data_IF_665726874908
#
_entry.id   IF_665726874908
#
_cell.length_a   1.000
_cell.length_b   1.000
_cell.length_c   1.000
_cell.angle_alpha   90.00
_cell.angle_beta   90.00
_cell.angle_gamma   90.00
#
_symmetry.space_group_name_H-M   'P 1'
#
loop_
_entity.id
_entity.type
_entity.pdbx_description
1 polymer ?
#
# COMPACT_ATOMS: atom_id res chain seq x y z
N UNK A 1 -13.41 9.72 23.52
CA UNK A 1 -12.92 10.74 23.14
C UNK A 1 -13.38 10.94 21.75
N UNK A 2 -14.02 12.04 20.94
CA UNK A 2 -14.49 11.71 19.67
C UNK A 2 -14.07 12.92 19.27
N UNK A 3 -12.75 13.26 18.98
CA UNK A 3 -11.77 14.58 18.15
C UNK A 3 -12.50 14.98 17.03
N UNK A 4 -12.60 13.79 16.02
CA UNK A 4 -12.57 14.15 14.86
C UNK A 4 -14.12 14.40 14.43
N UNK A 5 -14.51 15.54 14.04
CA UNK A 5 -15.85 16.09 13.51
C UNK A 5 -16.03 17.60 15.05
N UNK A 6 -15.37 17.27 16.14
CA UNK A 6 -15.32 18.12 17.26
C UNK A 6 -15.19 19.41 17.10
N UNK A 7 -15.60 20.73 17.44
CA UNK A 7 -15.00 21.84 17.01
C UNK A 7 -13.71 22.41 18.28
N UNK A 8 -13.02 22.32 17.97
CA UNK A 8 -11.62 22.86 18.81
C UNK A 8 -10.71 23.95 18.47
N UNK A 9 -10.89 24.82 19.54
CA UNK A 9 -10.07 26.11 19.57
C UNK A 9 -8.51 26.06 20.16
N UNK A 10 -7.68 25.97 19.47
CA UNK A 10 -6.08 26.06 20.81
C UNK A 10 -6.58 25.00 21.17
N UNK A 11 -6.70 23.46 20.64
CA UNK A 11 -6.83 21.86 21.12
C UNK A 11 -8.25 22.08 22.17
N UNK A 12 -8.62 22.68 22.99
CA UNK A 12 -9.43 22.92 23.89
C UNK A 12 -11.31 22.93 23.04
N UNK A 13 -11.74 22.18 23.68
CA UNK A 13 -13.70 22.77 23.58
C UNK A 13 -13.85 24.12 23.97
N UNK A 14 -14.61 24.62 23.58
CA UNK A 14 -15.17 26.17 24.17
C UNK A 14 -16.50 25.89 25.07
N UNK A 15 -16.33 26.12 26.25
CA UNK A 15 -17.54 25.69 27.38
C UNK A 15 -18.90 25.35 26.77
N UNK A 16 -19.29 25.80 25.67
CA UNK A 16 -20.74 25.68 25.15
C UNK A 16 -20.75 24.86 23.99
N UNK A 17 -19.72 24.30 24.06
CA UNK A 17 -19.17 23.39 22.60
C UNK A 17 -19.32 21.88 22.44
N UNK A 18 -20.32 21.38 21.92
CA UNK A 18 -20.78 20.07 22.04
C UNK A 18 -20.03 18.54 21.45
N UNK A 19 -19.53 17.67 22.36
CA UNK A 19 -18.57 16.42 21.51
C UNK A 19 -19.73 16.16 20.14
N UNK A 20 -18.99 16.31 19.13
CA UNK A 20 -19.99 15.36 17.76
C UNK A 20 -19.16 13.89 18.01
N UNK A 21 -20.20 12.88 17.76
CA UNK A 21 -20.14 11.53 17.29
C UNK A 21 -20.56 11.35 16.11
N UNK A 22 -19.74 9.53 15.83
CA UNK A 22 -20.37 8.79 14.72
C UNK A 22 -20.26 9.46 13.08
N UNK A 23 -19.05 10.57 13.39
CA UNK A 23 -18.20 10.84 12.21
C UNK A 23 -16.94 10.49 11.51
N UNK A 24 -16.33 9.16 12.61
CA UNK A 24 -15.79 7.66 12.34
C UNK A 24 -17.23 6.84 11.35
N UNK A 25 -18.23 7.18 11.01
CA UNK A 25 -18.92 6.13 10.60
C UNK A 25 -17.84 5.91 9.53
N UNK A 26 -17.55 4.08 9.09
CA UNK A 26 -17.14 3.74 8.43
C UNK A 26 -17.00 4.06 6.92
N UNK A 27 -18.12 3.87 6.78
CA UNK A 27 -18.66 4.45 4.97
C UNK A 27 -18.46 5.62 4.61
N UNK A 28 -18.33 6.84 5.72
CA UNK A 28 -18.02 8.39 5.47
C UNK A 28 -16.34 8.09 5.25
N UNK A 29 -15.51 7.16 6.08
CA UNK A 29 -13.85 7.43 6.26
C UNK A 29 -13.69 6.53 5.08
N UNK A 30 -14.36 5.72 4.43
CA UNK A 30 -13.93 4.80 3.43
C UNK A 30 -14.25 6.04 1.91
N UNK A 31 -15.39 6.55 1.81
CA UNK A 31 -15.92 7.58 1.12
C UNK A 31 -14.95 8.60 1.32
N UNK A 32 -14.42 8.74 2.00
CA UNK A 32 -12.93 9.86 1.77
C UNK A 32 -11.98 9.46 1.41
N UNK A 33 -11.66 8.44 1.83
CA UNK A 33 -10.72 7.54 1.28
C UNK A 33 -10.38 7.41 -0.09
N UNK A 34 -11.60 7.13 -0.75
CA UNK A 34 -11.22 7.06 -2.57
C UNK A 34 -12.71 8.05 -2.52
N UNK A 35 -12.41 9.36 -2.53
CA UNK A 35 -12.98 10.51 -3.51
C UNK A 35 -11.99 10.41 -4.24
N UNK A 36 -11.70 9.51 -5.27
CA UNK A 36 -10.89 9.19 -6.43
C UNK A 36 -12.24 8.44 -7.16
N UNK A 37 -13.26 8.25 -6.97
CA UNK A 37 -14.44 7.90 -7.77
C UNK A 37 -15.31 8.99 -7.58
N UNK A 38 -15.07 10.54 -7.09
CA UNK A 38 -15.71 11.69 -7.56
C UNK A 38 -15.15 11.88 -8.74
N UNK A 39 -13.99 12.17 -9.36
CA UNK A 39 -13.54 12.26 -10.57
C UNK A 39 -13.36 10.83 -11.54
N UNK A 40 -12.98 9.33 -11.08
CA UNK A 40 -13.62 8.53 -11.61
C UNK A 40 -15.38 8.26 -12.25
N UNK A 41 -16.34 9.06 -11.40
CA UNK A 41 -17.48 8.78 -11.76
C UNK A 41 -18.06 9.90 -13.23
N UNK A 42 -16.80 11.01 -13.26
CA UNK A 42 -16.92 11.68 -14.74
C UNK A 42 -16.60 11.02 -16.00
N UNK A 43 -15.48 10.11 -15.60
CA UNK A 43 -15.00 9.16 -16.82
C UNK A 43 -15.84 7.81 -16.94
N UNK A 44 -16.25 7.16 -15.52
CA UNK A 44 -17.15 6.03 -15.67
C UNK A 44 -18.16 5.81 -15.86
N UNK A 45 -19.15 6.94 -16.60
CA UNK A 45 -20.21 7.40 -17.23
C UNK A 45 -20.37 6.01 -18.15
N UNK A 46 -19.30 5.80 -19.15
CA UNK A 46 -19.30 4.79 -20.12
C UNK A 46 -18.91 3.39 -19.77
N UNK A 47 -18.69 2.88 -18.83
CA UNK A 47 -18.52 1.86 -17.87
C UNK A 47 -19.54 1.28 -17.23
N UNK A 48 -20.70 2.25 -16.48
CA UNK A 48 -21.69 1.94 -15.80
C UNK A 48 -22.95 1.64 -16.12
N UNK A 49 -22.63 1.40 -17.91
CA UNK A 49 -23.51 1.42 -19.24
C UNK A 49 -23.94 -0.36 -18.84
N UNK A 50 -25.17 -0.64 -17.94
CA UNK A 50 -25.97 -1.53 -17.59
C UNK A 50 -27.02 -2.10 -16.40
N UNK A 51 -26.50 -0.96 -15.24
CA UNK A 51 -27.16 -0.69 -14.37
C UNK A 51 -27.90 0.12 -13.98
N UNK A 52 -29.23 0.14 -14.38
CA UNK A 52 -30.16 1.00 -14.21
C UNK A 52 -30.47 1.73 -12.83
N UNK A 53 -30.41 1.11 -11.54
CA UNK A 53 -30.18 1.68 -10.27
C UNK A 53 -29.50 2.48 -9.97
N UNK A 54 -27.80 1.85 -10.30
CA UNK A 54 -26.86 2.76 -10.19
C UNK A 54 -26.47 3.95 -11.29
N UNK A 55 -26.99 4.40 -12.24
CA UNK A 55 -27.18 4.75 -13.01
C UNK A 55 -28.26 5.91 -12.63
N UNK A 56 -29.70 5.49 -12.09
CA UNK A 56 -30.22 6.66 -11.57
C UNK A 56 -29.80 7.25 -10.23
N UNK A 57 -29.37 6.60 -9.17
CA UNK A 57 -28.28 7.23 -8.02
C UNK A 57 -27.22 7.75 -8.60
N UNK A 58 -26.38 7.83 -9.42
CA UNK A 58 -25.57 7.99 -9.83
C UNK A 58 -25.78 9.75 -10.86
N UNK A 59 -27.15 9.48 -11.40
CA UNK A 59 -27.40 10.95 -12.21
C UNK A 59 -28.53 11.95 -11.05
N UNK A 60 -28.70 11.42 -9.78
CA UNK A 60 -29.66 12.45 -9.31
C UNK A 60 -28.35 12.47 -8.31
N UNK A 61 -27.41 12.10 -8.29
CA UNK A 61 -26.15 12.67 -7.02
C UNK A 61 -25.71 13.30 -8.18
N UNK A 62 -24.95 13.42 -8.79
CA UNK A 62 -24.28 13.69 -9.92
C UNK A 62 -24.68 15.47 -10.27
N UNK A 63 -26.53 15.83 -10.93
CA UNK A 63 -27.11 16.31 -11.23
C UNK A 63 -26.79 17.70 -9.56
N UNK A 64 -26.94 16.85 -8.70
CA UNK A 64 -27.01 18.19 -7.59
C UNK A 64 -25.71 18.63 -7.42
N UNK A 65 -24.30 17.70 -7.39
CA UNK A 65 -22.90 17.95 -7.14
C UNK A 65 -22.75 19.21 -8.02
N UNK A 66 -22.48 19.07 -9.23
CA UNK A 66 -21.97 20.00 -10.12
C UNK A 66 -22.08 21.07 -9.72
N UNK A 67 -23.13 21.62 -9.25
CA UNK A 67 -23.40 22.92 -8.85
C UNK A 67 -22.77 23.68 -7.64
N UNK A 68 -22.52 23.06 -7.03
CA UNK A 68 -22.05 23.23 -5.25
C UNK A 68 -20.19 22.26 -4.98
N UNK A 69 -19.59 21.88 -5.55
CA UNK A 69 -18.13 21.47 -5.43
C UNK A 69 -17.76 20.73 -4.39
N UNK A 70 -18.88 19.98 -4.50
CA UNK A 70 -18.53 18.53 -3.57
C UNK A 70 -18.09 17.57 -3.45
N UNK A 71 -17.21 17.20 -4.53
CA UNK A 71 -16.07 16.33 -4.70
C UNK A 71 -15.27 15.77 -3.77
N UNK A 72 -14.53 16.35 -3.05
CA UNK A 72 -13.72 16.12 -1.48
C UNK A 72 -14.76 15.71 -0.47
N UNK A 73 -13.99 14.92 0.50
CA UNK A 73 -14.66 15.32 1.95
C UNK A 73 -13.90 16.44 2.67
N UNK A 74 -15.18 17.13 3.18
CA UNK A 74 -14.74 18.30 4.26
C UNK A 74 -14.62 17.59 5.77
N UNK A 75 -13.73 17.77 6.26
CA UNK A 75 -13.37 17.34 7.72
C UNK A 75 -13.58 18.66 8.91
N UNK A 76 -13.98 18.76 9.50
CA UNK A 76 -13.59 19.96 10.49
C UNK A 76 -12.01 19.81 11.28
N UNK A 77 -11.49 20.90 11.22
CA UNK A 77 -9.94 20.33 11.37
C UNK A 77 -9.98 20.56 13.41
N UNK A 78 -9.66 19.23 13.63
CA UNK A 78 -9.32 19.25 15.48
C UNK A 78 -8.13 20.49 15.88
N UNK A 79 -7.31 20.66 14.82
CA UNK A 79 -6.11 21.98 15.11
C UNK A 79 -6.20 23.31 14.48
N UNK A 80 -7.37 23.42 14.83
CA UNK A 80 -7.48 24.80 14.50
C UNK A 80 -7.02 26.11 15.76
N UNK A 81 -6.28 26.72 15.35
CA UNK A 81 -5.36 27.88 16.05
C UNK A 81 -4.18 27.04 16.75
N UNK A 82 -4.40 25.62 16.69
CA UNK A 82 -3.20 24.86 17.29
C UNK A 82 -2.13 24.96 17.04
N UNK A 83 -0.97 25.78 17.44
CA UNK A 83 0.58 26.19 17.40
C UNK A 83 0.66 26.81 16.24
N UNK A 84 0.01 27.74 16.15
CA UNK A 84 0.06 28.40 14.86
C UNK A 84 0.91 29.24 14.25
N UNK A 85 2.31 29.26 14.88
CA UNK A 85 3.54 29.53 14.26
C UNK A 85 4.06 28.50 13.56
N UNK A 86 4.13 26.47 13.69
CA UNK A 86 4.33 26.11 13.14
C UNK A 86 3.23 24.65 12.42
N UNK A 87 2.15 24.90 12.49
CA UNK A 87 1.33 24.15 12.12
C UNK A 87 0.75 24.78 11.04
N UNK A 88 0.89 24.21 9.76
CA UNK A 88 0.26 24.64 8.34
C UNK A 88 -0.84 24.81 8.06
N UNK A 89 -1.59 24.18 8.83
CA UNK A 89 -2.94 23.85 9.05
C UNK A 89 -4.16 24.48 10.01
N UNK A 90 -3.48 25.19 10.95
CA UNK A 90 -3.46 26.11 12.16
C UNK A 90 -4.74 26.85 11.86
N UNK A 91 -4.60 27.98 10.72
CA UNK A 91 -5.71 28.80 10.11
C UNK A 91 -6.79 28.13 9.47
N UNK A 92 -7.03 26.88 8.98
CA UNK A 92 -7.97 26.69 8.64
C UNK A 92 -9.18 25.95 9.31
N UNK A 93 -10.45 26.10 9.20
CA UNK A 93 -11.50 25.70 10.55
C UNK A 93 -12.02 24.54 10.04
N UNK A 94 -11.78 23.78 8.13
CA UNK A 94 -12.04 22.61 8.08
C UNK A 94 -10.12 22.10 7.21
N UNK A 95 -10.42 20.92 7.08
CA UNK A 95 -9.35 20.53 6.31
C UNK A 95 -10.11 19.17 4.93
N UNK A 96 -10.00 19.86 3.63
CA UNK A 96 -10.24 18.53 2.50
C UNK A 96 -9.47 17.42 2.44
N UNK A 97 -10.13 16.09 2.78
CA UNK A 97 -9.29 15.25 2.53
C UNK A 97 -9.59 14.81 1.55
N UNK A 98 -8.87 14.19 0.52
CA UNK A 98 -8.56 13.41 -0.55
C UNK A 98 -8.17 11.89 -0.50
N UNK A 99 -8.10 11.02 -1.41
CA UNK A 99 -7.51 9.72 -1.87
C UNK A 99 -5.75 9.70 -1.68
N UNK A 100 -5.33 9.02 -0.90
CA UNK A 100 -3.28 9.20 -1.42
C UNK A 100 -3.37 8.87 -2.54
N UNK A 101 -4.13 8.08 -3.43
CA UNK A 101 -3.82 8.03 -4.77
C UNK A 101 -3.64 8.89 -5.58
N UNK A 102 -4.15 9.91 -5.40
CA UNK A 102 -4.24 11.31 -6.11
C UNK A 102 -3.07 11.71 -6.17
N UNK A 103 -2.47 11.78 -4.89
CA UNK A 103 -0.22 11.88 -4.64
C UNK A 103 0.36 11.26 -5.65
N UNK A 104 -0.08 9.96 -5.54
CA UNK A 104 0.66 8.45 -6.40
C UNK A 104 1.38 8.14 -4.97
N UNK A 105 0.78 8.06 -4.35
CA UNK A 105 1.45 7.49 -2.82
C UNK A 105 0.28 6.37 -2.43
N UNK A 106 -0.08 5.35 -3.77
CA UNK A 106 -1.21 4.45 -3.69
C UNK A 106 -0.35 3.03 -2.50
N UNK A 107 0.83 3.31 -2.12
CA UNK A 107 1.15 2.60 -0.86
C UNK A 107 0.80 3.33 0.19
N UNK A 108 0.14 3.29 1.33
CA UNK A 108 0.29 4.25 2.27
C UNK A 108 1.59 4.08 3.52
N UNK A 109 2.51 4.14 2.94
CA UNK A 109 3.68 4.57 4.04
C UNK A 109 4.19 5.44 4.72
N UNK A 110 3.23 6.44 4.49
CA UNK A 110 3.05 7.52 5.45
C UNK A 110 2.45 7.42 7.20
N UNK A 111 1.89 6.37 7.11
CA UNK A 111 1.97 6.45 8.76
C UNK A 111 3.03 5.30 9.87
N UNK A 112 3.61 4.43 8.58
CA UNK A 112 5.30 3.75 8.89
C UNK A 112 6.09 4.47 8.95
N UNK A 113 6.17 5.16 8.16
CA UNK A 113 7.71 6.08 8.25
C UNK A 113 8.03 7.17 9.20
N UNK A 114 6.90 7.55 10.30
CA UNK A 114 6.72 8.63 11.17
C UNK A 114 7.80 8.07 12.02
N UNK A 115 8.68 9.09 12.54
CA UNK A 115 10.06 8.62 13.02
C UNK A 115 9.38 7.88 15.02
N UNK A 116 8.54 9.00 15.36
CA UNK A 116 7.67 8.73 16.69
C UNK A 116 7.04 7.04 16.38
N UNK A 117 7.04 6.28 15.31
CA UNK A 117 6.29 4.72 15.52
C UNK A 117 6.98 4.01 15.93
N UNK A 118 8.85 4.35 15.53
CA UNK A 118 9.65 3.52 15.56
C UNK A 118 9.60 2.12 14.76
N UNK A 119 8.76 2.23 13.76
CA UNK A 119 8.61 0.69 13.12
C UNK A 119 9.92 0.46 12.28
N UNK A 120 10.46 -1.00 12.73
CA UNK A 120 11.78 -1.64 12.10
C UNK A 120 11.20 -1.91 10.85
N UNK A 121 10.37 -2.60 10.03
CA UNK A 121 10.21 -2.99 9.00
C UNK A 121 9.00 -2.64 8.84
N UNK A 122 8.23 -2.68 7.07
CA UNK A 122 7.09 -2.23 7.03
C UNK A 122 6.97 -3.18 5.33
N UNK A 123 5.79 -3.87 5.35
CA UNK A 123 6.02 -4.51 4.25
C UNK A 123 4.71 -3.56 3.10
N UNK A 124 5.00 -3.37 2.15
CA UNK A 124 4.15 -2.31 1.21
C UNK A 124 3.50 -3.14 0.11
N UNK A 125 2.59 -3.87 -0.06
CA UNK A 125 2.11 -4.49 -1.13
C UNK A 125 1.52 -3.83 -2.33
N UNK A 126 2.25 -3.65 -3.79
CA UNK A 126 1.61 -2.36 -4.54
C UNK A 126 0.99 -3.28 -5.80
N UNK A 127 -0.55 -2.65 -5.46
CA UNK A 127 -1.33 -3.34 -6.69
C UNK A 127 -1.23 -2.23 -7.83
N UNK A 128 -0.66 -1.13 -7.74
CA UNK A 128 -0.92 0.15 -8.50
C UNK A 128 -0.97 0.00 -10.27
N UNK A 129 -1.89 0.77 -10.87
CA UNK A 129 -1.93 0.61 -12.48
C UNK A 129 -1.16 1.66 -12.72
N UNK A 130 0.06 1.69 -12.73
CA UNK A 130 0.98 2.51 -13.21
C UNK A 130 1.18 2.60 -14.70
N UNK A 131 1.14 1.67 -15.50
CA UNK A 131 1.85 1.27 -16.70
C UNK A 131 0.27 1.38 -17.63
N UNK A 132 0.69 1.33 -18.98
CA UNK A 132 -0.34 1.18 -19.88
C UNK A 132 -1.05 -0.01 -19.83
N UNK A 133 -0.38 -0.94 -19.22
CA UNK A 133 -0.59 -2.40 -19.50
C UNK A 133 -1.25 -2.80 -17.81
N UNK A 134 -1.56 -1.82 -16.41
CA UNK A 134 -2.26 -1.74 -15.34
C UNK A 134 -1.27 -2.67 -14.70
N UNK A 135 -0.23 -2.35 -14.17
CA UNK A 135 1.17 -3.24 -13.64
C UNK A 135 1.58 -2.06 -12.92
N UNK A 136 2.12 -2.41 -11.53
CA UNK A 136 3.03 -1.43 -10.90
C UNK A 136 4.68 -1.24 -11.60
N UNK A 137 4.99 0.00 -11.38
CA UNK A 137 6.43 0.76 -11.71
C UNK A 137 7.11 0.77 -10.84
N UNK A 138 6.67 1.33 -9.70
CA UNK A 138 7.68 1.62 -8.90
C UNK A 138 7.32 3.00 -8.29
N UNK A 139 6.12 3.50 -8.84
CA UNK A 139 6.09 5.08 -9.01
C UNK A 139 5.55 4.94 -7.66
N UNK A 140 4.58 4.66 -6.81
CA UNK A 140 4.59 5.12 -5.28
C UNK A 140 5.38 5.26 -4.33
N UNK A 141 6.42 4.33 -4.76
CA UNK A 141 7.33 4.63 -3.66
C UNK A 141 8.32 5.53 -4.29
N UNK A 142 8.30 5.59 -5.44
CA UNK A 142 9.56 7.10 -5.83
C UNK A 142 8.75 8.31 -5.26
N UNK A 143 7.54 8.33 -5.23
CA UNK A 143 6.26 9.58 -4.91
C UNK A 143 6.72 10.08 -3.63
N UNK A 144 6.55 9.05 -2.66
CA UNK A 144 6.76 8.72 -1.37
C UNK A 144 8.17 9.60 -1.32
N UNK A 145 9.28 8.74 -1.74
CA UNK A 145 10.73 8.99 -1.79
C UNK A 145 10.73 10.80 -2.11
N UNK A 146 10.37 11.00 -3.20
CA UNK A 146 9.93 12.28 -3.94
C UNK A 146 9.93 13.50 -3.16
N UNK A 147 9.03 13.08 -2.25
CA UNK A 147 7.95 13.75 -1.52
C UNK A 147 8.67 14.29 0.15
N UNK A 148 9.26 13.23 0.64
CA UNK A 148 10.47 12.98 1.75
C UNK A 148 11.69 14.33 1.14
N UNK A 149 12.56 14.21 -0.06
CA UNK A 149 13.25 14.90 0.09
C UNK A 149 13.13 16.42 -0.20
N UNK A 150 11.83 17.19 -0.76
CA UNK A 150 11.30 17.83 -1.14
C UNK A 150 10.36 18.80 -0.31
N UNK A 151 9.73 18.20 0.00
CA UNK A 151 8.51 18.50 1.23
C UNK A 151 8.81 17.89 2.83
N UNK A 152 9.00 17.43 3.06
CA UNK A 152 8.98 16.84 4.38
C UNK A 152 10.50 16.14 5.05
N UNK A 153 11.32 17.06 5.09
CA UNK A 153 12.70 16.94 5.47
C UNK A 153 12.96 16.72 7.37
N UNK A 154 11.92 16.11 7.69
CA UNK A 154 11.40 15.78 9.03
C UNK A 154 11.51 14.21 8.74
N UNK A 155 11.31 13.09 7.73
CA UNK A 155 11.23 12.26 7.71
C UNK A 155 12.54 11.86 6.61
N UNK A 156 13.23 10.61 7.41
CA UNK A 156 14.07 9.65 6.74
C UNK A 156 13.59 8.31 5.91
N UNK A 157 13.99 8.44 4.85
CA UNK A 157 12.97 7.30 3.75
C UNK A 157 14.35 6.87 2.73
N UNK A 158 13.85 5.58 2.92
CA UNK A 158 14.94 4.35 2.22
C UNK A 158 15.10 5.14 0.27
N UNK A 159 16.35 5.24 0.06
CA UNK A 159 16.23 6.02 -1.31
C UNK A 159 15.75 4.92 -1.95
N UNK A 160 14.80 5.43 -3.42
CA UNK A 160 14.35 4.96 -4.31
C UNK A 160 14.77 5.01 -5.39
N UNK A 161 14.87 4.50 -6.84
CA UNK A 161 15.14 4.66 -8.33
C UNK A 161 13.92 5.36 -8.85
N UNK A 162 14.11 6.25 -10.19
CA UNK A 162 13.08 6.72 -10.83
C UNK A 162 12.19 5.13 -11.43
N UNK A 163 10.95 5.10 -11.59
CA UNK A 163 10.46 4.05 -11.83
C UNK A 163 10.94 3.78 -13.55
N UNK A 164 11.60 4.24 -14.57
CA UNK A 164 12.49 4.06 -15.63
C UNK A 164 13.17 3.03 -14.95
N UNK A 165 14.02 3.28 -14.06
CA UNK A 165 15.35 2.52 -13.18
C UNK A 165 14.80 1.16 -12.56
N UNK A 166 13.53 1.36 -11.95
CA UNK A 166 12.86 -0.03 -11.48
C UNK A 166 12.21 -0.71 -11.90
N UNK A 167 12.03 -0.84 -13.28
CA UNK A 167 11.48 -1.44 -13.94
C UNK A 167 12.52 -1.80 -14.84
N UNK A 168 13.75 -1.33 -15.31
CA UNK A 168 15.12 -1.68 -15.76
C UNK A 168 15.57 -3.49 -14.70
N UNK A 169 15.33 -2.52 -13.75
CA UNK A 169 16.66 -3.75 -13.03
C UNK A 169 15.14 -4.62 -12.35
N UNK A 170 14.51 -4.61 -12.49
CA UNK A 170 13.24 -5.84 -12.71
C UNK A 170 13.00 -5.47 -11.44
N UNK A 171 12.99 -4.14 -10.16
CA UNK A 171 12.41 -4.24 -8.99
C UNK A 171 10.87 -4.19 -9.07
N UNK A 172 10.21 -4.34 -9.99
CA UNK A 172 8.43 -4.45 -10.32
C UNK A 172 7.65 -6.00 -10.45
N UNK A 173 9.33 -6.78 -10.45
CA UNK A 173 8.69 -8.42 -10.57
C UNK A 173 8.73 -9.24 -9.53
N UNK A 174 9.82 -8.45 -8.65
CA UNK A 174 10.49 -9.21 -7.23
C UNK A 174 9.94 -8.01 -5.76
N UNK A 175 9.87 -9.30 -4.71
CA UNK A 175 9.96 -8.58 -2.94
C UNK A 175 11.62 -7.91 -2.97
N UNK A 176 11.40 -7.04 -3.03
CA UNK A 176 12.75 -5.83 -2.51
C UNK A 176 12.97 -5.22 -1.54
N UNK A 177 13.97 -5.33 -0.22
CA UNK A 177 14.07 -4.77 0.71
C UNK A 177 14.97 -3.63 -0.26
N UNK A 178 14.30 -2.10 0.50
CA UNK A 178 14.94 0.03 0.30
C UNK A 178 15.24 -0.37 1.89
N UNK A 179 16.23 0.44 1.63
CA UNK A 179 17.05 1.28 3.05
C UNK A 179 17.56 0.09 4.00
N UNK A 180 17.73 -0.77 3.48
CA UNK A 180 19.01 -1.98 4.24
C UNK A 180 19.68 -1.16 5.32
N UNK A 181 20.64 -0.31 4.69
CA UNK A 181 21.40 0.37 5.71
C UNK A 181 20.30 1.57 6.33
N UNK A 182 20.57 1.45 7.36
CA UNK A 182 20.08 3.06 8.07
C UNK A 182 20.56 4.04 7.78
N UNK A 183 21.98 4.41 7.84
CA UNK A 183 22.53 5.29 7.08
C UNK A 183 22.42 6.02 5.70
N UNK A 184 22.13 4.94 4.81
CA UNK A 184 21.80 5.60 3.17
C UNK A 184 20.83 5.48 3.49
N UNK A 185 20.34 6.72 3.81
CA UNK A 185 18.48 7.17 3.41
C UNK A 185 18.49 8.54 3.08
N UNK A 186 17.36 8.88 2.55
CA UNK A 186 17.22 10.86 2.42
C UNK A 186 16.73 11.04 3.74
N UNK A 187 17.20 12.38 4.06
CA UNK A 187 17.53 13.30 5.57
C UNK A 187 18.05 12.76 6.43
N UNK A 188 19.18 11.69 6.83
CA UNK A 188 19.58 10.90 7.60
C UNK A 188 19.66 11.67 8.59
N UNK A 189 19.16 10.89 9.46
CA UNK A 189 19.22 11.65 11.32
C UNK A 189 19.69 10.51 12.29
N UNK A 190 20.61 10.62 12.95
CA UNK A 190 20.96 9.41 14.15
C UNK A 190 20.11 9.38 14.87
N UNK A 191 19.34 10.59 15.16
CA UNK A 191 18.08 10.38 16.11
C UNK A 191 16.49 9.97 15.70
N UNK A 192 16.79 9.44 14.16
CA UNK A 192 15.32 9.06 13.64
C UNK A 192 14.96 8.14 13.06
N UNK A 193 14.43 6.86 13.35
CA UNK A 193 14.03 5.65 13.02
C UNK A 193 13.83 5.18 11.64
N UNK A 194 14.23 4.97 10.59
CA UNK A 194 13.92 4.75 9.32
C UNK A 194 13.73 3.43 9.43
N UNK A 195 12.45 2.85 8.76
CA UNK A 195 11.93 1.60 8.38
C UNK A 195 12.74 0.73 7.62
N UNK A 196 12.96 -0.33 7.40
CA UNK A 196 13.39 -1.41 6.43
C UNK A 196 12.42 -1.27 5.54
N UNK A 197 12.20 -0.98 4.00
CA UNK A 197 10.94 -1.71 3.64
C UNK A 197 11.02 -2.58 2.91
N UNK A 198 10.32 -3.26 2.63
CA UNK A 198 9.84 -4.23 1.70
C UNK A 198 9.15 -4.39 1.08
N UNK A 199 8.97 -3.75 -0.29
CA UNK A 199 8.27 -3.65 -1.27
C UNK A 199 8.53 -5.03 -2.23
N UNK A 200 6.23 -5.14 -2.22
CA UNK A 200 6.23 -6.49 -3.06
C UNK A 200 5.02 -5.93 -4.02
N UNK A 201 5.90 -6.19 -5.28
CA UNK A 201 4.91 -5.73 -6.62
C UNK A 201 4.08 -6.95 -6.66
N UNK A 202 2.89 -6.82 -7.05
CA UNK A 202 1.67 -7.50 -7.72
C UNK A 202 2.27 -7.68 -9.29
N UNK A 203 2.74 -9.10 -9.14
CA UNK A 203 3.42 -9.48 -10.73
C UNK A 203 2.04 -10.49 -10.73
N UNK A 204 1.87 -11.18 -12.45
CA UNK A 204 1.38 -12.39 -12.52
C UNK A 204 1.69 -14.02 -12.56
N UNK A 205 2.15 -14.18 -11.47
CA UNK A 205 3.22 -15.12 -11.32
C UNK A 205 1.80 -16.24 -11.67
N UNK A 206 0.94 -16.47 -11.08
CA UNK A 206 -0.51 -17.62 -11.38
C UNK A 206 -1.73 -16.64 -12.19
N UNK A 207 -2.02 -15.67 -11.65
CA UNK A 207 -2.72 -14.97 -12.03
C UNK A 207 -2.64 -13.55 -13.07
N UNK A 208 -3.17 -12.81 -13.85
CA UNK A 208 -3.51 -11.32 -13.72
C UNK A 208 -4.34 -10.71 -13.21
N UNK A 209 -3.85 -10.68 -11.75
CA UNK A 209 -4.69 -9.33 -11.51
C UNK A 209 -4.51 -8.20 -11.47
N UNK A 210 -4.16 -7.09 -12.43
CA UNK A 210 -4.08 -5.77 -13.38
C UNK A 210 -5.11 -5.78 -13.86
N UNK A 211 -6.39 -5.62 -12.62
CA UNK A 211 -7.76 -5.52 -12.95
C UNK A 211 -8.33 -4.14 -12.68
N UNK A 212 -9.37 -3.58 -13.57
CA UNK A 212 -9.45 -2.33 -14.02
C UNK A 212 -9.44 -1.62 -12.19
N UNK A 213 -9.32 -0.30 -12.08
CA UNK A 213 -10.23 0.34 -10.57
C UNK A 213 -11.54 0.53 -10.34
N UNK A 214 -11.70 0.26 -11.99
CA UNK A 214 -13.71 1.01 -12.22
C UNK A 214 -14.42 -0.48 -11.69
N UNK A 215 -14.18 -2.07 -11.65
CA UNK A 215 -14.30 -2.85 -11.72
C UNK A 215 -14.95 -3.27 -10.46
N UNK A 216 -16.46 -3.48 -10.04
CA UNK A 216 -16.51 -3.33 -9.02
C UNK A 216 -17.05 -5.02 -8.59
N UNK A 217 -17.12 -5.50 -9.91
CA UNK A 217 -17.93 -6.97 -9.60
C UNK A 217 -16.65 -8.26 -10.22
N UNK A 218 -16.49 -9.34 -9.36
CA UNK A 218 -15.82 -10.19 -9.80
C UNK A 218 -16.40 -11.57 -9.76
N UNK A 219 -15.75 -12.37 -10.75
CA UNK A 219 -16.26 -13.61 -10.60
C UNK A 219 -15.36 -14.58 -9.34
N UNK A 220 -15.78 -15.43 -9.12
CA UNK A 220 -15.43 -16.65 -8.12
C UNK A 220 -13.82 -16.65 -8.75
N UNK A 221 -14.03 -17.51 -10.06
CA UNK A 221 -12.48 -17.65 -10.47
C UNK A 221 -11.21 -16.28 -10.57
N UNK A 222 -12.10 -14.51 -10.65
CA UNK A 222 -10.92 -14.02 -10.69
C UNK A 222 -11.20 -13.47 -9.29
N UNK A 223 -11.52 -13.61 -8.67
CA UNK A 223 -11.17 -13.55 -7.07
C UNK A 223 -10.48 -14.83 -6.44
N UNK A 224 -10.97 -15.56 -6.82
CA UNK A 224 -9.39 -16.88 -5.66
C UNK A 224 -8.27 -16.65 -6.88
N UNK A 225 -8.42 -16.38 -8.07
CA UNK A 225 -6.99 -16.12 -9.08
C UNK A 225 -6.19 -14.95 -8.31
N UNK A 226 -6.66 -13.71 -7.77
CA UNK A 226 -6.21 -12.81 -7.62
C UNK A 226 -5.75 -12.95 -6.27
N UNK A 227 -6.23 -13.80 -5.62
CA UNK A 227 -5.78 -14.23 -3.72
C UNK A 227 -4.44 -14.82 -4.06
N UNK A 228 -4.42 -16.12 -4.96
CA UNK A 228 -3.33 -16.99 -5.42
C UNK A 228 -2.54 -16.31 -5.54
N UNK A 229 -2.54 -15.50 -6.47
CA UNK A 229 -1.42 -14.27 -6.95
C UNK A 229 -1.06 -13.92 -6.22
N UNK A 230 -1.84 -12.90 -5.15
CA UNK A 230 -1.00 -12.37 -3.90
C UNK A 230 -0.20 -13.30 -2.76
N UNK A 231 -0.60 -14.88 -2.71
CA UNK A 231 -0.27 -15.73 -2.16
C UNK A 231 1.48 -15.79 -2.62
N UNK A 232 1.66 -16.23 -4.25
CA UNK A 232 2.50 -16.21 -4.50
C UNK A 232 3.29 -15.47 -4.70
N UNK A 233 3.15 -14.20 -4.88
CA UNK A 233 3.91 -12.78 -4.38
C UNK A 233 4.39 -12.30 -3.40
N UNK A 234 3.90 -12.49 -2.46
CA UNK A 234 4.15 -12.59 -0.89
C UNK A 234 5.02 -13.42 -0.57
N UNK A 235 4.63 -14.88 -0.67
CA UNK A 235 5.52 -16.21 -0.06
C UNK A 235 6.42 -16.42 -1.09
N UNK A 236 6.51 -16.45 -2.02
CA UNK A 236 7.11 -16.98 -3.24
C UNK A 236 7.70 -18.63 -2.87
N UNK A 237 6.58 -19.36 -2.34
CA UNK A 237 6.78 -20.42 -2.05
C UNK A 237 6.86 -21.24 -3.40
N UNK A 238 7.56 -22.17 -3.17
CA UNK A 238 7.79 -23.12 -5.05
C UNK A 238 8.71 -22.21 -5.75
N UNK A 239 8.42 -20.48 -5.48
CA UNK A 239 9.31 -19.82 -6.49
C UNK A 239 10.73 -19.90 -6.50
N UNK A 240 11.17 -19.65 -5.55
CA UNK A 240 12.88 -19.35 -5.09
C UNK A 240 13.22 -20.79 -4.09
N UNK A 241 14.25 -20.88 -4.16
CA UNK A 241 15.09 -22.01 -3.11
C UNK A 241 14.48 -21.80 -1.68
N UNK A 242 14.25 -23.12 -1.34
CA UNK A 242 13.25 -23.72 -0.13
C UNK A 242 13.28 -22.72 1.16
N UNK A 243 12.78 -22.10 1.74
CA UNK A 243 13.07 -21.00 2.70
C UNK A 243 14.11 -20.12 2.47
N UNK A 244 14.39 -19.58 1.26
CA UNK A 244 15.41 -18.34 1.19
C UNK A 244 14.37 -17.05 1.37
N UNK A 245 13.16 -17.08 0.72
CA UNK A 245 12.89 -15.26 1.12
C UNK A 245 12.36 -15.46 2.48
N UNK A 246 12.11 -16.48 3.21
CA UNK A 246 11.19 -16.52 4.46
C UNK A 246 12.50 -15.98 5.17
N UNK A 247 13.70 -16.54 5.65
CA UNK A 247 14.40 -16.58 6.20
C UNK A 247 15.39 -14.73 6.06
N UNK A 248 15.46 -14.78 4.90
CA UNK A 248 15.63 -13.15 4.37
C UNK A 248 14.42 -12.11 4.79
N UNK A 249 13.42 -12.29 5.17
CA UNK A 249 12.08 -11.36 5.73
C UNK A 249 12.62 -11.66 6.93
N UNK A 250 12.68 -12.57 7.95
CA UNK A 250 12.68 -12.85 9.24
C UNK A 250 14.51 -12.07 9.43
N UNK A 251 15.14 -11.97 8.27
CA UNK A 251 16.47 -11.11 8.82
C UNK A 251 15.98 -9.71 9.05
N UNK A 252 15.42 -9.12 7.52
CA UNK A 252 14.73 -7.88 7.85
C UNK A 252 14.08 -7.47 8.74
N UNK A 253 13.06 -8.15 9.45
CA UNK A 253 11.73 -8.00 10.73
C UNK A 253 13.11 -7.62 11.73
N UNK A 254 14.49 -8.34 12.46
CA UNK A 254 14.72 -8.19 13.36
C UNK A 254 16.53 -6.98 13.21
N UNK A 255 16.33 -6.55 12.00
CA UNK A 255 17.45 -6.14 11.86
C UNK A 255 17.91 -4.71 12.09
N UNK A 256 16.62 -3.75 11.81
CA UNK A 256 16.33 -2.60 13.01
C UNK A 256 16.75 -3.04 14.55
N UNK A 257 16.63 -3.64 14.98
CA UNK A 257 16.37 -4.15 16.56
C UNK A 257 17.87 -4.41 16.87
N UNK A 258 18.52 -5.51 16.07
CA UNK A 258 20.05 -5.74 16.53
C UNK A 258 20.77 -4.01 16.58
N UNK A 259 20.07 -3.61 15.32
CA UNK A 259 21.18 -2.50 15.29
C UNK A 259 21.10 -1.71 16.60
N UNK A 260 19.85 -1.02 16.88
CA UNK A 260 19.76 -0.53 18.13
C UNK A 260 20.79 -0.91 19.16
N UNK A 261 20.20 -2.15 19.39
CA UNK A 261 20.88 -2.75 20.54
C UNK A 261 22.92 -3.23 19.95
N UNK A 262 23.50 -2.39 19.09
CA UNK A 262 24.32 -2.64 18.46
C UNK A 262 25.17 -4.03 18.47
N UNK A 263 24.26 -4.89 18.15
CA UNK A 263 24.49 -5.83 17.41
C UNK A 263 24.53 -6.47 16.15
N UNK A 264 26.10 -6.48 15.44
CA UNK A 264 26.19 -6.59 14.06
C UNK A 264 25.45 -7.69 13.34
N UNK A 265 25.18 -7.67 11.98
CA UNK A 265 24.39 -8.67 11.34
C UNK A 265 25.22 -9.71 11.44
N UNK A 266 23.98 -11.28 11.63
CA UNK A 266 25.16 -12.33 11.21
C UNK A 266 25.50 -12.38 9.86
N UNK A 267 26.36 -13.49 9.18
CA UNK A 267 26.63 -13.34 8.17
C UNK A 267 25.56 -14.17 7.15
N UNK A 268 24.66 -14.68 7.48
CA UNK A 268 23.04 -14.88 6.95
C UNK A 268 22.27 -13.88 6.35
N UNK A 269 22.12 -12.96 7.19
CA UNK A 269 21.48 -11.79 7.57
C UNK A 269 22.09 -10.59 6.15
N UNK A 270 23.43 -10.93 6.39
CA UNK A 270 24.30 -10.04 4.92
C UNK A 270 23.96 -11.18 3.60
N UNK A 271 24.05 -11.78 3.60
CA UNK A 271 24.23 -12.37 2.32
C UNK A 271 22.49 -12.23 1.86
N UNK A 272 21.24 -12.24 2.66
CA UNK A 272 19.78 -12.08 2.33
C UNK A 272 19.73 -10.80 2.38
N UNK A 273 21.06 -9.52 2.52
CA UNK A 273 20.81 -8.26 2.21
C UNK A 273 21.20 -8.27 1.00
N UNK A 274 22.89 -8.91 0.46
CA UNK A 274 23.06 -8.74 -0.32
C UNK A 274 22.29 -9.18 -1.50
N UNK A 275 21.71 -9.90 -1.52
CA UNK A 275 20.66 -10.31 -2.25
C UNK A 275 19.71 -9.96 -2.63
N UNK A 276 18.54 -9.17 -1.43
CA UNK A 276 17.40 -9.01 -1.73
C UNK A 276 16.97 -7.24 -1.42
N UNK A 277 18.20 -6.82 -1.11
CA UNK A 277 18.58 -5.43 -0.84
C UNK A 277 18.54 -4.46 -2.48
N UNK A 278 17.77 -3.32 -2.76
CA UNK A 278 18.10 -2.84 -3.72
C UNK A 278 19.50 -2.00 -3.32
N UNK A 279 20.64 -2.33 -4.26
CA UNK A 279 22.14 -1.60 -4.27
C UNK A 279 22.25 -0.28 -4.77
N UNK A 280 21.25 0.64 -4.85
CA UNK A 280 20.86 1.84 -5.28
C UNK A 280 22.34 1.92 -6.43
N UNK A 281 22.74 0.98 -7.19
CA UNK A 281 23.06 1.24 -8.37
C UNK A 281 22.18 1.82 -9.54
N UNK A 282 22.34 2.29 -10.78
CA UNK A 282 22.08 3.01 -11.87
C UNK A 282 22.42 2.07 -12.91
N UNK A 283 21.11 1.94 -14.15
CA UNK A 283 21.44 0.91 -15.37
C UNK A 283 20.84 1.90 -16.51
N UNK A 284 21.27 1.60 -17.51
CA UNK A 284 21.01 2.19 -18.95
C UNK A 284 19.31 1.82 -19.24
N UNK A 285 19.00 3.10 -19.14
CA UNK A 285 17.17 2.97 -19.08
C UNK A 285 16.82 3.37 -20.97
N UNK A 286 17.77 3.31 -21.83
CA UNK A 286 17.18 3.81 -22.98
C UNK A 286 16.62 2.42 -23.81
N UNK A 287 16.65 1.45 -23.48
CA UNK A 287 16.23 0.20 -24.30
C UNK A 287 15.29 -0.54 -23.03
N UNK A 288 14.29 0.36 -22.26
CA UNK A 288 13.55 -0.30 -21.80
C UNK A 288 11.98 0.02 -22.72
N UNK A 289 11.76 -1.62 -22.64
CA UNK A 289 10.92 -1.79 -23.52
C UNK A 289 9.51 -1.64 -22.41
N UNK A 290 8.06 -0.91 -23.01
CA UNK A 290 6.78 -0.74 -22.24
C UNK A 290 6.79 -2.07 -21.31
N UNK A 291 6.39 -2.17 -20.31
CA UNK A 291 6.64 -3.24 -19.12
C UNK A 291 5.51 -3.74 -19.28
N UNK A 292 4.85 -5.13 -19.72
CA UNK A 292 3.90 -6.31 -20.31
C UNK A 292 4.47 -7.69 -19.60
N UNK A 293 4.17 -7.64 -18.36
CA UNK A 293 4.50 -8.90 -18.07
C UNK A 293 3.33 -10.24 -18.63
N UNK A 294 4.00 -11.43 -18.82
CA UNK A 294 3.65 -12.49 -19.41
C UNK A 294 3.16 -13.39 -18.13
N UNK A 295 2.02 -13.94 -17.81
CA UNK A 295 1.50 -15.21 -17.01
C UNK A 295 2.01 -16.21 -17.62
N UNK A 296 2.60 -17.11 -16.09
CA UNK A 296 3.76 -18.30 -16.42
C UNK A 296 5.15 -17.60 -16.96
N UNK A 297 5.57 -16.13 -17.38
CA UNK A 297 6.60 -15.97 -17.22
C UNK A 297 7.27 -16.26 -15.85
N UNK A 298 8.55 -16.91 -15.73
CA UNK A 298 9.63 -17.16 -15.45
C UNK A 298 10.59 -15.79 -15.28
N UNK A 299 10.16 -14.90 -13.73
CA UNK A 299 11.19 -13.94 -13.65
C UNK A 299 12.34 -14.33 -13.95
N UNK A 300 13.56 -13.29 -14.38
CA UNK A 300 15.19 -13.98 -14.42
C UNK A 300 15.50 -14.04 -13.36
N UNK A 301 14.90 -12.67 -12.16
CA UNK A 301 15.24 -13.41 -10.45
C UNK A 301 14.91 -14.82 -9.94
N UNK A 302 13.88 -15.24 -10.40
CA UNK A 302 13.06 -16.45 -10.05
C UNK A 302 14.11 -17.61 -10.25
N UNK A 303 14.70 -17.34 -11.93
CA UNK A 303 15.64 -18.44 -12.30
C UNK A 303 17.03 -18.50 -11.49
N UNK A 304 17.27 -17.33 -11.79
CA UNK A 304 18.65 -17.24 -10.87
C UNK A 304 18.86 -18.05 -9.90
N UNK A 305 17.64 -18.11 -8.74
CA UNK A 305 17.31 -18.54 -7.54
C UNK A 305 16.54 -19.48 -7.33
N UNK A 306 16.39 -20.36 -8.06
CA UNK A 306 15.46 -21.78 -8.17
C UNK A 306 16.17 -23.10 -7.97
N UNK A 307 16.03 -23.55 -7.76
CA UNK A 307 16.80 -25.04 -7.74
C UNK A 307 16.59 -25.64 -9.03
N UNK A 308 15.91 -25.49 -10.03
CA UNK A 308 15.97 -26.34 -11.28
C UNK A 308 15.02 -26.68 -11.70
N UNK A 309 13.88 -25.92 -10.96
CA UNK A 309 12.49 -26.27 -11.80
C UNK A 309 11.74 -25.34 -11.00
N UNK A 310 11.40 -23.97 -11.49
CA UNK A 310 10.50 -22.84 -10.41
C UNK A 310 9.00 -23.45 -10.69
N UNK A 311 8.45 -23.95 -9.95
CA UNK A 311 6.94 -24.78 -10.05
C UNK A 311 5.96 -23.09 -9.98
N UNK A 312 5.82 -22.21 -11.55
CA UNK A 312 4.69 -21.89 -11.65
C UNK A 312 4.19 -22.94 -11.83
N UNK A 313 2.96 -23.15 -10.66
CA UNK A 313 1.71 -23.96 -10.76
C UNK A 313 0.34 -23.01 -10.64
N UNK A 314 -0.25 -22.85 -11.76
CA UNK A 314 -1.43 -22.15 -11.49
C UNK A 314 -2.22 -23.19 -10.87
N UNK A 315 -3.00 -23.04 -9.81
CA UNK A 315 -3.58 -23.59 -8.86
C UNK A 315 -4.95 -24.19 -9.28
N UNK A 316 -5.07 -24.69 -10.06
CA UNK A 316 -5.94 -25.85 -10.44
C UNK A 316 -7.04 -26.68 -9.43
N UNK A 317 -6.03 -26.88 -8.04
CA UNK A 317 -6.47 -27.74 -6.77
C UNK A 317 -7.10 -26.47 -5.75
N UNK A 318 -8.32 -26.67 -5.57
CA UNK A 318 -9.21 -26.11 -4.96
C UNK A 318 -9.24 -26.71 -3.61
N UNK A 319 -8.25 -27.95 -3.26
CA UNK A 319 -8.67 -28.89 -2.41
C UNK A 319 -7.90 -29.04 -1.17
N UNK A 320 -7.00 -27.91 -1.43
CA UNK A 320 -5.44 -27.84 -0.15
C UNK A 320 -5.94 -26.70 0.79
N UNK A 321 -6.53 -25.58 0.06
CA UNK A 321 -7.67 -24.60 1.10
C UNK A 321 -8.44 -24.63 1.83
N UNK A 322 -9.29 -26.06 1.54
CA UNK A 322 -10.80 -26.19 2.11
C UNK A 322 -10.56 -26.60 3.58
N UNK A 323 -9.24 -27.48 3.50
CA UNK A 323 -8.64 -27.93 4.89
C UNK A 323 -8.22 -26.80 6.40
N UNK A 324 -7.69 -25.65 5.84
CA UNK A 324 -6.85 -24.85 6.65
C UNK A 324 -7.94 -23.62 7.32
N UNK A 325 -9.15 -23.26 6.13
CA UNK A 325 -10.21 -22.16 6.56
C UNK A 325 -11.72 -22.85 7.20
N UNK A 326 -11.61 -24.56 7.41
CA UNK A 326 -12.68 -24.90 8.07
C UNK A 326 -12.83 -24.89 9.40
N UNK A 327 -11.46 -24.94 9.66
CA UNK A 327 -10.91 -24.41 11.24
C UNK A 327 -10.87 -23.10 11.86
N UNK A 328 -11.03 -22.61 11.31
CA UNK A 328 -11.53 -20.80 11.20
C UNK A 328 -12.51 -20.34 11.63
N UNK A 329 -13.65 -20.92 10.80
CA UNK A 329 -15.00 -19.94 10.19
C UNK A 329 -15.65 -20.81 11.28
N UNK A 330 -15.20 -22.14 11.84
CA UNK A 330 -15.84 -22.59 12.97
C UNK A 330 -15.60 -22.12 14.05
N UNK A 331 -15.02 -21.33 14.39
CA UNK A 331 -14.60 -19.78 15.57
C UNK A 331 -15.10 -19.21 15.32
N UNK A 332 -15.36 -18.83 14.30
CA UNK A 332 -16.19 -17.24 13.77
C UNK A 332 -17.74 -17.35 14.02
N UNK A 333 -17.88 -18.49 13.59
CA UNK A 333 -19.47 -18.83 13.74
C UNK A 333 -20.14 -18.87 15.11
N UNK A 334 -19.36 -19.79 16.16
CA UNK A 334 -19.30 -19.71 18.03
C UNK A 334 -19.87 -18.23 18.35
N UNK A 335 -18.93 -17.43 18.11
CA UNK A 335 -19.07 -15.82 18.32
C UNK A 335 -20.33 -15.38 17.83
N UNK A 336 -20.83 -15.45 16.64
CA UNK A 336 -22.21 -14.94 16.26
C UNK A 336 -23.25 -15.17 16.56
N UNK A 337 -23.15 -16.71 17.02
CA UNK A 337 -24.25 -17.32 17.49
C UNK A 337 -24.66 -16.80 18.89
N UNK A 338 -23.34 -16.63 19.76
CA UNK A 338 -23.36 -16.38 21.54
C UNK A 338 -24.43 -14.66 21.26
N UNK A 339 -23.32 -13.89 20.43
CA UNK A 339 -24.13 -12.69 20.35
C UNK A 339 -26.11 -12.59 20.15
N UNK A 340 -26.43 -13.08 19.27
CA UNK A 340 -27.65 -13.46 18.93
C UNK A 340 -28.87 -14.23 20.39
N UNK A 341 -28.21 -14.22 21.56
CA UNK A 341 -28.94 -14.78 22.38
C UNK A 341 -28.81 -13.83 24.27
N UNK A 342 -28.01 -12.92 23.96
CA UNK A 342 -28.47 -11.63 25.46
C UNK A 342 -28.95 -10.10 24.64
#
# INVERSE_FOLDING_TARGET
>A
IALVGTKLLDGQLNGTDQCVNGLDNFGFVIGTSATLFNQGVIQAQSSLSGWSVFQDIAENVLSDFSESKNDVASWRNPFYGWMNDTNKISNVSNVVLVDGGEALENIPLNAHIKPERQVDLVLGFDASADTSSGWPNGTSMFATYNRTINDDDQISFANVPTPEQFVAQGLNTRPTFFGCNSSDVTNYNESRHTPIVGYIPSYPYVFESNQSTFKLEYSDEEYIGMINNGEASTSLNGLVSDGEWKRCLACALVDRARERNGVDRSAECQTCFDDWCWSGDQVDTSDVSEYEPDINSVPQFVQDRSDGDALIQATNDSASAQNLFSTTVLLAMAVIVGAALL
#
